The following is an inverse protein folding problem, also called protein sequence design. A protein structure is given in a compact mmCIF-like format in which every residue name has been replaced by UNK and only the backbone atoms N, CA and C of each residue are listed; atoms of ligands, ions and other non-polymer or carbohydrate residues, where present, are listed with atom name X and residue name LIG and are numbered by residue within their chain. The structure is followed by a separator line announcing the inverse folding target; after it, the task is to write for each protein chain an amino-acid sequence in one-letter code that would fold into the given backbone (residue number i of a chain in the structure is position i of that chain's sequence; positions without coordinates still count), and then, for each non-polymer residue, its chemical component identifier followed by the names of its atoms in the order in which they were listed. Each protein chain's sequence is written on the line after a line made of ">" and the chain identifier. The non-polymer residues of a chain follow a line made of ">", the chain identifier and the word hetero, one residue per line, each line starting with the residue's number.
data_IF_803287311101
#
_entry.id   IF_803287311101
#
_cell.length_a   1.000
_cell.length_b   1.000
_cell.length_c   1.000
_cell.angle_alpha   90.00
_cell.angle_beta   90.00
_cell.angle_gamma   90.00
#
_symmetry.space_group_name_H-M   'P 1'
#
loop_
_entity.id
_entity.type
_entity.pdbx_description
1 polymer ?
#
# COMPACT_ATOMS: atom_id res chain seq x y z
N UNK A 1 -5.78 25.39 9.30
CA UNK A 1 -5.86 24.19 8.91
C UNK A 1 -6.53 22.72 9.24
N UNK A 2 -7.24 21.70 8.07
CA UNK A 2 -7.65 20.88 8.24
C UNK A 2 -6.82 20.01 8.78
N UNK A 3 -6.91 18.60 9.89
CA UNK A 3 -6.30 17.87 10.36
C UNK A 3 -5.25 17.04 9.19
N UNK A 4 -4.40 16.65 9.06
CA UNK A 4 -3.42 16.08 7.96
C UNK A 4 -4.88 14.66 8.34
N UNK A 5 -4.68 14.07 7.76
CA UNK A 5 -5.65 12.81 7.16
C UNK A 5 -4.16 11.75 6.98
N UNK A 6 -4.47 10.55 7.55
CA UNK A 6 -2.53 9.25 7.41
C UNK A 6 -4.16 8.14 6.80
N UNK A 7 -3.58 8.19 5.67
CA UNK A 7 -3.90 7.01 5.04
C UNK A 7 -2.62 6.06 5.08
N UNK A 8 -2.83 4.68 5.83
CA UNK A 8 -1.90 3.38 5.47
C UNK A 8 -1.96 2.45 4.36
N UNK A 9 -1.32 2.28 3.41
CA UNK A 9 -1.12 1.14 2.43
C UNK A 9 -0.53 -0.28 3.36
N UNK A 10 -1.87 -1.12 2.87
CA UNK A 10 -1.18 -2.39 3.95
C UNK A 10 -0.91 -3.62 2.81
N UNK A 11 0.28 -3.74 2.65
CA UNK A 11 0.96 -4.45 1.58
C UNK A 11 1.62 -5.86 1.91
N UNK A 12 1.87 -6.57 1.50
CA UNK A 12 2.14 -8.10 1.16
C UNK A 12 2.96 -8.36 0.34
N UNK A 13 3.70 -9.65 0.21
CA UNK A 13 4.27 -10.15 -0.94
C UNK A 13 3.18 -10.97 -1.90
N UNK A 14 3.50 -10.43 -3.11
CA UNK A 14 2.84 -10.68 -4.46
C UNK A 14 1.57 -9.71 -5.06
N UNK A 15 1.41 -8.86 -3.57
CA UNK A 15 0.56 -7.71 -3.81
C UNK A 15 0.70 -7.34 -5.67
N UNK A 16 -0.42 -5.95 -6.31
CA UNK A 16 -0.18 -5.98 -7.15
C UNK A 16 0.09 -4.29 -7.30
N UNK A 17 1.06 -3.88 -7.64
CA UNK A 17 1.92 -2.74 -7.80
C UNK A 17 0.78 -1.32 -8.02
N UNK A 18 -0.07 -1.62 -9.06
CA UNK A 18 -1.12 -0.85 -9.68
C UNK A 18 -2.28 -0.39 -8.60
N UNK A 19 -2.93 -1.34 -7.55
CA UNK A 19 -4.10 -1.41 -5.94
C UNK A 19 -3.14 -0.39 -5.20
N UNK A 20 -1.35 -0.38 -5.28
CA UNK A 20 -0.81 0.67 -4.52
C UNK A 20 -0.69 2.11 -5.42
N UNK A 21 -0.11 2.07 -6.11
CA UNK A 21 0.39 3.40 -7.24
C UNK A 21 -0.69 4.00 -7.58
N UNK A 22 -1.98 3.58 -7.86
CA UNK A 22 -3.10 4.18 -8.00
C UNK A 22 -3.40 5.15 -7.13
N UNK A 23 -4.07 4.22 -5.94
CA UNK A 23 -4.30 5.45 -4.75
C UNK A 23 -3.47 6.25 -4.60
N UNK A 24 -2.32 5.96 -4.18
CA UNK A 24 -1.20 6.78 -3.78
C UNK A 24 -1.43 7.88 -4.63
N UNK A 25 -1.12 7.68 -5.72
CA UNK A 25 -0.38 8.99 -6.91
C UNK A 25 -2.33 9.95 -6.78
N UNK A 26 -3.52 9.41 -6.47
CA UNK A 26 -4.61 10.41 -6.32
C UNK A 26 -4.39 10.81 -4.92
N UNK A 27 -4.29 10.60 -3.90
CA UNK A 27 -4.11 11.50 -3.04
C UNK A 27 -2.69 12.26 -3.10
N UNK A 28 -1.41 11.78 -3.25
CA UNK A 28 -0.69 13.01 -3.75
C UNK A 28 -1.32 14.41 -4.41
N UNK A 29 -1.74 13.72 -5.48
CA UNK A 29 -2.35 15.04 -6.28
C UNK A 29 -3.46 15.21 -5.59
N UNK A 30 -4.65 15.01 -4.67
CA UNK A 30 -5.25 15.87 -4.24
C UNK A 30 -4.94 16.45 -2.91
N UNK A 31 -3.29 16.59 -2.67
CA UNK A 31 -2.50 17.56 -1.89
C UNK A 31 -2.28 19.15 -2.78
N UNK A 32 -2.34 18.80 -3.99
CA UNK A 32 -1.78 19.99 -5.12
C UNK A 32 -2.77 20.76 -4.60
N UNK A 33 -4.56 20.38 -4.75
CA UNK A 33 -6.15 21.12 -4.24
C UNK A 33 -6.39 21.22 -3.33
N UNK A 34 -5.53 20.96 -1.89
CA UNK A 34 -5.91 21.49 -1.01
C UNK A 34 -6.07 20.38 -0.24
N UNK A 35 -6.13 19.31 -0.06
CA UNK A 35 -6.09 18.63 1.18
C UNK A 35 -4.99 17.81 1.55
N UNK A 36 -4.77 17.50 2.62
CA UNK A 36 -3.79 17.28 3.31
C UNK A 36 -3.56 16.10 3.92
N UNK A 37 -3.46 14.94 3.03
CA UNK A 37 -3.22 13.16 3.05
C UNK A 37 -1.75 12.77 3.30
N UNK A 38 -0.89 12.35 4.35
CA UNK A 38 0.21 11.91 4.24
C UNK A 38 -0.03 10.63 4.10
N UNK A 39 0.71 9.52 3.56
CA UNK A 39 1.05 8.35 3.41
C UNK A 39 1.62 7.77 4.17
N UNK A 40 1.57 6.24 4.43
CA UNK A 40 2.87 5.27 5.21
C UNK A 40 2.75 3.72 4.31
N UNK A 41 3.31 2.98 4.50
CA UNK A 41 3.41 1.98 3.74
C UNK A 41 3.48 0.77 4.97
N UNK A 42 2.63 -0.30 5.34
CA UNK A 42 3.09 -1.26 6.53
C UNK A 42 3.12 -2.78 5.76
N UNK A 43 3.85 -3.63 6.39
CA UNK A 43 3.73 -5.06 5.82
C UNK A 43 3.67 -5.66 7.16
N UNK A 44 3.52 -7.35 6.86
CA UNK A 44 3.00 -8.10 7.99
C UNK A 44 4.61 -7.97 9.23
N UNK A 45 5.22 -8.11 7.94
CA UNK A 45 6.69 -8.34 9.19
C UNK A 45 7.34 -6.68 9.20
N UNK A 46 6.57 -5.71 8.78
CA UNK A 46 7.74 -4.24 8.96
C UNK A 46 9.12 -4.51 7.67
N UNK A 47 9.19 -5.42 6.85
CA UNK A 47 10.19 -5.46 6.13
C UNK A 47 9.61 -5.25 4.48
N UNK A 48 10.90 -4.87 3.42
CA UNK A 48 10.44 -4.73 2.11
C UNK A 48 9.65 -5.58 1.61
N UNK A 49 8.96 -5.71 0.95
CA UNK A 49 7.77 -6.45 -0.10
C UNK A 49 8.22 -6.76 -1.51
N UNK A 50 8.23 -7.92 -2.13
CA UNK A 50 7.95 -8.53 -3.55
C UNK A 50 6.86 -8.29 -4.00
N UNK A 51 6.69 -7.27 -4.96
CA UNK A 51 5.55 -7.21 -5.47
C UNK A 51 5.09 -8.11 -6.83
N UNK A 52 3.76 -8.38 -7.50
CA UNK A 52 3.86 -9.84 -8.05
C UNK A 52 4.57 -9.36 -9.76
N UNK A 53 4.76 -8.18 -9.74
CA UNK A 53 5.86 -8.00 -11.09
C UNK A 53 7.54 -8.12 -10.90
N UNK A 54 7.40 -8.73 -9.58
CA UNK A 54 9.14 -8.74 -9.14
C UNK A 54 9.81 -7.09 -8.60
N UNK A 55 9.01 -6.30 -8.57
CA UNK A 55 9.42 -4.99 -7.74
C UNK A 55 10.02 -5.23 -6.58
N UNK A 56 10.51 -4.83 -5.77
CA UNK A 56 10.92 -4.25 -4.53
C UNK A 56 9.75 -3.27 -4.41
N UNK A 57 8.97 -2.94 -3.20
CA UNK A 57 8.50 -1.95 -2.22
C UNK A 57 8.83 -2.00 -0.71
N UNK A 58 9.56 -0.93 -0.69
CA UNK A 58 10.00 -0.19 0.54
C UNK A 58 8.85 0.02 1.79
N UNK A 59 8.93 -0.27 2.63
CA UNK A 59 7.66 -0.10 3.57
C UNK A 59 8.04 0.84 4.99
N UNK A 60 7.17 1.27 5.75
CA UNK A 60 7.54 2.46 6.99
C UNK A 60 7.65 1.28 8.07
N UNK A 61 7.10 0.59 8.29
CA UNK A 61 6.40 -0.36 9.18
C UNK A 61 6.10 -1.74 9.26
N UNK A 62 6.09 -2.24 10.57
CA UNK A 62 5.35 -3.42 10.82
C UNK A 62 3.73 -3.24 10.83
N UNK A 63 2.84 -3.21 9.98
CA UNK A 63 1.64 -3.54 10.17
C UNK A 63 0.91 -3.38 11.62
N UNK A 64 1.45 -4.24 12.15
CA UNK A 64 1.06 -4.54 13.84
C UNK A 64 1.37 -3.23 14.61
N UNK A 65 2.25 -2.03 14.22
CA UNK A 65 3.05 -1.28 14.81
C UNK A 65 2.36 -0.12 14.42
N UNK A 66 1.31 0.17 13.43
CA UNK A 66 0.65 1.29 13.19
C UNK A 66 -0.77 1.32 14.22
N UNK A 67 -0.34 2.20 15.36
CA UNK A 67 -1.23 2.89 16.19
C UNK A 67 -2.07 3.85 15.77
N UNK A 68 -2.26 4.63 14.72
CA UNK A 68 -3.47 5.31 14.19
C UNK A 68 -3.57 5.24 12.64
N UNK A 69 -4.34 5.55 12.35
CA UNK A 69 -4.76 5.84 10.91
C UNK A 69 -6.24 6.22 10.79
N UNK A 70 -6.28 7.50 9.87
CA UNK A 70 -7.59 7.75 9.26
C UNK A 70 -7.94 6.68 8.15
N UNK A 71 -7.48 6.12 7.51
CA UNK A 71 -7.73 5.34 6.05
C UNK A 71 -7.32 3.99 5.97
N UNK A 72 -7.81 3.03 5.63
CA UNK A 72 -6.10 2.14 5.60
C UNK A 72 -6.82 1.30 4.35
N UNK A 73 -5.84 1.34 3.42
CA UNK A 73 -6.00 0.54 2.00
C UNK A 73 -5.41 -0.13 1.62
N UNK A 74 -5.78 -1.78 2.16
CA UNK A 74 -5.43 -3.08 1.82
C UNK A 74 -5.48 -3.22 0.26
N UNK A 75 -3.76 -3.58 0.04
CA UNK A 75 -3.76 -4.03 -1.60
C UNK A 75 -4.45 -5.09 -1.89
N UNK A 76 -4.94 -5.44 -3.24
CA UNK A 76 -5.23 -6.98 -3.85
C UNK A 76 -3.77 -7.16 -4.22
N UNK A 77 -3.90 -8.71 -4.17
CA UNK A 77 -2.88 -9.85 -4.53
C UNK A 77 -3.75 -10.40 -5.31
N UNK A 78 -3.16 -10.99 -6.95
CA UNK A 78 -3.95 -12.36 -7.57
C UNK A 78 -3.75 -13.62 -6.34
N UNK A 79 -5.53 -13.68 -6.14
CA UNK A 79 -6.30 -14.92 -5.37
C UNK A 79 -5.10 -16.03 -5.49
N UNK A 80 -4.88 -17.09 -4.62
CA UNK A 80 -4.11 -17.99 -4.65
C UNK A 80 -4.98 -19.34 -5.41
N UNK A 81 -4.74 -19.81 -6.81
CA UNK A 81 -4.88 -20.67 -7.26
C UNK A 81 -4.41 -22.21 -7.35
N UNK A 82 -4.96 -23.16 -6.92
CA UNK A 82 -4.74 -24.09 -6.33
C UNK A 82 -3.79 -25.07 -8.13
N UNK A 83 -4.36 -24.16 -9.13
CA UNK A 83 -3.87 -24.41 -10.53
C UNK A 83 -2.40 -23.79 -10.82
N UNK A 84 -1.35 -24.05 -11.46
CA UNK A 84 -0.65 -23.57 -11.70
C UNK A 84 -0.72 -22.17 -12.71
N UNK A 85 -0.41 -20.86 -11.94
CA UNK A 85 -0.58 -19.78 -12.85
C UNK A 85 0.55 -20.02 -13.85
N UNK A 86 0.06 -19.75 -15.42
CA UNK A 86 1.08 -19.52 -16.34
C UNK A 86 1.78 -18.47 -16.30
N UNK A 87 3.43 -18.81 -16.70
CA UNK A 87 4.18 -17.96 -16.87
C UNK A 87 3.60 -16.77 -17.13
N UNK A 88 4.08 -15.43 -16.84
CA UNK A 88 3.66 -14.08 -17.29
C UNK A 88 4.63 -13.47 -18.54
#
# INVERSE_FOLDING_TARGET
>A
MEPRRHIVFVVFDGIKMLDVAGPAEVFAEANLFGAHYSLSYASPSGEPVITSVGLRLPVDKAAADVTEADTVVVSGATPWSPEPSLPI
#
